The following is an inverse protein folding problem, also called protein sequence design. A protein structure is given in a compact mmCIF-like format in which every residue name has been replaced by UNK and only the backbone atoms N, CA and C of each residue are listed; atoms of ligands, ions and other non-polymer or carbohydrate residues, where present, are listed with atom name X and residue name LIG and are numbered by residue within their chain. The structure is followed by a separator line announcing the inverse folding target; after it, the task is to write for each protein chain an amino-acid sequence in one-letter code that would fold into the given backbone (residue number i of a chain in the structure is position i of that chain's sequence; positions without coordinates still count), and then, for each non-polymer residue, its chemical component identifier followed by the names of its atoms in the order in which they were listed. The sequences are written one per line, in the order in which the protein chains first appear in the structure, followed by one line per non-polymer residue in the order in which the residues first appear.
data_IF_037127749147
#
_entry.id   IF_037127749147
#
_cell.length_a   1.000
_cell.length_b   1.000
_cell.length_c   1.000
_cell.angle_alpha   90.00
_cell.angle_beta   90.00
_cell.angle_gamma   90.00
#
_symmetry.space_group_name_H-M   'P 1'
#
loop_
_entity.id
_entity.type
_entity.pdbx_description
1 polymer ?
#
# COMPACT_ATOMS: atom_id res chain seq x y z
N UNK A 1 32.58 8.21 -13.03
CA UNK A 1 31.79 8.58 -11.46
C UNK A 1 30.36 8.17 -11.66
N UNK A 2 29.66 8.96 -12.69
CA UNK A 2 27.92 8.88 -12.53
C UNK A 2 26.95 7.13 -12.92
N UNK A 3 28.21 6.73 -14.17
CA UNK A 3 27.67 5.41 -14.60
C UNK A 3 27.97 4.27 -13.24
N UNK A 4 29.22 3.84 -12.49
CA UNK A 4 29.78 3.34 -11.61
C UNK A 4 27.98 3.38 -10.55
N UNK A 5 28.16 4.67 -9.69
CA UNK A 5 26.80 4.88 -8.94
C UNK A 5 25.42 4.15 -9.58
N UNK A 6 25.19 4.61 -10.66
CA UNK A 6 24.46 4.04 -11.58
C UNK A 6 24.04 2.41 -11.74
N UNK A 7 25.43 1.82 -11.74
CA UNK A 7 24.99 0.45 -11.83
C UNK A 7 24.91 0.00 -10.22
N UNK A 8 25.57 0.21 -9.50
CA UNK A 8 25.54 -0.12 -7.95
C UNK A 8 23.63 0.15 -7.38
N UNK A 9 23.12 1.38 -7.82
CA UNK A 9 21.98 1.33 -7.56
C UNK A 9 20.97 0.13 -8.45
N UNK A 10 21.33 -0.14 -9.49
CA UNK A 10 20.73 -1.05 -9.99
C UNK A 10 20.99 -2.23 -9.80
N UNK A 11 22.00 -2.40 -9.17
CA UNK A 11 21.95 -3.67 -8.30
C UNK A 11 21.58 -4.33 -7.64
N UNK A 12 21.27 -3.08 -6.40
CA UNK A 12 20.35 -2.61 -5.29
C UNK A 12 18.84 -2.87 -5.72
N UNK A 13 18.02 -2.42 -6.58
CA UNK A 13 17.03 -2.40 -6.83
C UNK A 13 16.58 -3.63 -7.30
N UNK A 14 17.37 -4.69 -8.50
CA UNK A 14 17.52 -6.11 -8.43
C UNK A 14 17.22 -6.84 -7.16
N UNK A 15 18.10 -6.41 -6.11
CA UNK A 15 18.08 -6.95 -5.00
C UNK A 15 16.71 -6.80 -4.35
N UNK A 16 16.08 -5.59 -4.35
CA UNK A 16 15.05 -4.92 -3.62
C UNK A 16 13.45 -6.12 -4.79
N UNK A 17 13.74 -5.88 -5.48
CA UNK A 17 12.69 -6.68 -6.80
C UNK A 17 12.68 -8.31 -6.37
N UNK A 18 13.95 -8.81 -6.09
CA UNK A 18 13.83 -10.15 -5.43
C UNK A 18 13.39 -10.17 -4.75
N UNK A 19 13.89 -9.58 -3.39
CA UNK A 19 13.08 -9.78 -2.29
C UNK A 19 11.49 -9.54 -1.86
N UNK A 20 10.84 -8.67 -3.01
CA UNK A 20 9.51 -8.88 -2.66
C UNK A 20 8.39 -9.81 -3.80
N UNK A 21 9.32 -10.24 -4.52
CA UNK A 21 8.95 -11.23 -5.13
C UNK A 21 9.57 -12.64 -4.37
N UNK A 22 10.17 -13.11 -3.36
CA UNK A 22 10.59 -14.48 -2.85
C UNK A 22 10.46 -14.25 -1.41
N UNK A 23 9.67 -13.44 -1.23
CA UNK A 23 9.32 -13.11 0.69
C UNK A 23 9.31 -14.25 1.47
N UNK A 24 8.45 -15.56 1.00
CA UNK A 24 8.69 -16.62 1.17
C UNK A 24 9.90 -17.41 1.39
N UNK A 25 10.72 -17.42 0.69
CA UNK A 25 11.92 -17.97 -0.05
C UNK A 25 12.32 -17.94 1.02
N UNK A 26 14.21 -18.34 0.71
CA UNK A 26 15.50 -18.85 1.26
C UNK A 26 16.01 -17.02 1.13
N UNK A 27 16.19 -16.08 1.66
CA UNK A 27 16.96 -14.70 1.40
C UNK A 27 18.07 -14.98 2.28
N UNK A 28 18.88 -15.69 2.56
CA UNK A 28 20.04 -15.70 3.32
C UNK A 28 20.76 -15.05 2.78
N UNK A 29 22.22 -14.30 3.27
CA UNK A 29 23.11 -13.29 2.86
C UNK A 29 23.87 -14.03 1.31
N UNK A 30 23.87 -15.26 1.10
CA UNK A 30 24.48 -15.95 -0.28
C UNK A 30 23.46 -15.51 -1.13
N UNK A 31 22.16 -15.71 -0.93
CA UNK A 31 21.26 -15.61 -2.18
C UNK A 31 21.23 -14.09 -2.77
N UNK A 32 20.97 -13.43 -1.73
CA UNK A 32 20.71 -12.00 -2.09
C UNK A 32 22.11 -11.07 -2.68
N UNK A 33 23.25 -11.87 -2.04
CA UNK A 33 24.80 -11.31 -2.81
C UNK A 33 24.62 -11.67 -4.22
N UNK A 34 24.84 -12.73 -4.58
CA UNK A 34 24.50 -13.59 -5.55
C UNK A 34 23.37 -12.51 -6.78
N UNK A 35 22.61 -12.41 -6.39
CA UNK A 35 21.58 -11.03 -7.36
C UNK A 35 22.18 -9.74 -7.86
N UNK A 36 23.10 -9.32 -6.48
CA UNK A 36 23.40 -8.21 -6.63
C UNK A 36 24.88 -8.55 -7.63
N UNK A 37 25.35 -9.31 -7.70
CA UNK A 37 26.67 -9.79 -8.36
C UNK A 37 27.76 -9.04 -7.41
N UNK A 38 27.50 -9.09 -6.35
CA UNK A 38 28.39 -8.94 -5.03
C UNK A 38 29.53 -9.92 -4.54
N UNK A 39 30.50 -9.73 -4.01
CA UNK A 39 30.33 -11.52 -2.77
C UNK A 39 30.11 -10.80 -1.13
N UNK A 40 29.80 -11.72 -0.63
CA UNK A 40 29.08 -11.57 0.77
C UNK A 40 29.26 -10.66 1.83
N UNK A 41 30.79 -10.52 1.69
CA UNK A 41 31.16 -9.32 2.39
C UNK A 41 30.75 -7.80 1.94
N UNK A 42 31.14 -7.37 0.76
CA UNK A 42 31.28 -6.02 -0.22
C UNK A 42 29.13 -5.93 -0.02
N UNK A 43 29.00 -6.97 -0.51
CA UNK A 43 26.87 -7.01 -0.72
C UNK A 43 26.56 -6.22 1.03
N UNK A 44 26.89 -6.55 1.91
CA UNK A 44 26.13 -6.55 3.73
C UNK A 44 26.56 -5.17 3.54
N UNK A 45 28.51 -4.29 3.24
CA UNK A 45 28.70 -3.40 3.62
C UNK A 45 27.71 -2.39 2.73
N UNK A 46 27.71 -2.26 1.19
CA UNK A 46 27.13 -1.76 0.46
C UNK A 46 25.56 -1.71 0.97
N UNK A 47 24.79 -2.65 1.04
CA UNK A 47 23.16 -2.92 1.35
C UNK A 47 23.04 -2.00 2.69
N UNK A 48 24.11 -2.30 4.00
CA UNK A 48 23.93 -1.58 4.81
C UNK A 48 24.30 0.34 4.48
N UNK A 49 25.24 0.49 4.15
CA UNK A 49 25.24 1.94 3.34
C UNK A 49 24.32 2.73 2.35
N UNK A 50 23.60 1.57 2.21
CA UNK A 50 22.79 2.39 0.98
C UNK A 50 21.33 2.82 1.99
N UNK A 51 20.65 1.42 2.63
CA UNK A 51 19.53 1.60 3.33
C UNK A 51 19.53 1.74 4.66
N UNK A 52 20.67 1.67 5.15
CA UNK A 52 20.73 2.06 7.16
C UNK A 52 20.45 1.01 7.70
N UNK A 53 20.00 -0.09 7.51
CA UNK A 53 20.01 -1.55 8.02
C UNK A 53 20.43 -2.79 7.29
N UNK A 54 20.71 -3.38 7.81
CA UNK A 54 21.24 -5.09 7.21
C UNK A 54 19.63 -5.79 6.23
N UNK A 55 20.86 -6.63 5.31
CA UNK A 55 19.49 -7.07 4.53
C UNK A 55 18.77 -8.17 5.38
N UNK A 56 19.06 -8.94 6.19
CA UNK A 56 18.19 -9.76 7.02
C UNK A 56 17.26 -9.18 8.17
N UNK A 57 17.17 -7.64 8.29
CA UNK A 57 16.37 -6.85 8.96
C UNK A 57 15.59 -6.12 7.70
N UNK A 58 15.83 -5.54 6.91
CA UNK A 58 15.39 -5.46 6.08
C UNK A 58 13.97 -6.57 5.77
N UNK A 59 14.68 -8.22 5.23
CA UNK A 59 13.49 -9.07 4.75
C UNK A 59 12.93 -9.54 6.02
N UNK A 60 13.11 -9.27 7.34
CA UNK A 60 12.49 -9.67 8.23
C UNK A 60 11.10 -8.43 8.89
N UNK A 61 11.33 -6.90 8.45
CA UNK A 61 10.37 -5.84 8.77
C UNK A 61 9.57 -6.46 7.21
N UNK A 62 9.74 -6.46 6.12
CA UNK A 62 9.29 -6.88 4.97
C UNK A 62 8.17 -7.81 5.72
N UNK A 63 8.47 -9.19 5.66
CA UNK A 63 7.65 -9.98 6.59
C UNK A 63 6.72 -10.05 7.80
N UNK A 64 7.25 -9.05 8.65
CA UNK A 64 6.32 -8.49 9.45
C UNK A 64 5.51 -7.46 9.00
N UNK A 65 5.61 -7.13 8.04
CA UNK A 65 4.51 -5.29 7.42
C UNK A 65 3.48 -6.66 6.70
N UNK A 66 3.98 -7.72 6.07
CA UNK A 66 2.98 -8.48 5.61
C UNK A 66 2.15 -9.38 6.92
N UNK A 67 2.88 -9.83 7.94
CA UNK A 67 2.02 -10.19 8.89
C UNK A 67 1.00 -9.66 9.95
N UNK A 68 1.26 -8.21 9.98
CA UNK A 68 0.44 -6.95 10.40
C UNK A 68 -0.60 -6.38 9.41
N UNK A 69 -0.73 -6.89 7.97
CA UNK A 69 -2.07 -6.43 7.53
C UNK A 69 -2.75 -7.45 7.45
N UNK A 70 -2.07 -8.87 7.31
CA UNK A 70 -2.80 -10.43 7.83
C UNK A 70 -3.62 -10.23 9.09
N UNK A 71 -3.08 -9.85 9.97
CA UNK A 71 -3.51 -9.79 11.24
C UNK A 71 -4.49 -8.81 11.70
N UNK A 72 -4.49 -7.48 10.79
CA UNK A 72 -5.84 -6.08 10.55
C UNK A 72 -6.59 -6.58 10.21
N UNK A 73 -6.49 -7.31 8.72
CA UNK A 73 -7.53 -7.42 7.62
C UNK A 73 -8.07 -8.78 7.53
N UNK A 74 -7.64 -9.87 7.86
CA UNK A 74 -7.74 -11.43 8.14
C UNK A 74 -7.45 -11.98 9.35
N UNK A 75 -9.25 -11.98 9.60
CA UNK A 75 -9.54 -12.85 10.97
C UNK A 75 -10.02 -14.52 10.78
N UNK A 76 -10.08 -14.98 9.25
CA UNK A 76 -10.11 -16.47 9.16
C UNK A 76 -8.83 -16.98 9.31
N UNK A 77 -7.33 -16.69 9.49
CA UNK A 77 -6.18 -16.86 9.63
C UNK A 77 -5.44 -16.96 10.87
N UNK A 78 -5.14 -17.86 11.25
CA UNK A 78 -4.83 -18.59 12.62
C UNK A 78 -3.57 -17.46 12.69
N UNK A 79 -2.87 -16.69 14.59
CA UNK A 79 -1.94 -15.84 14.84
C UNK A 79 -0.87 -16.71 14.02
N UNK A 80 -0.69 -18.34 14.55
CA UNK A 80 0.21 -19.53 14.30
C UNK A 80 0.67 -19.40 12.92
N UNK A 81 -0.34 -19.72 12.24
CA UNK A 81 0.07 -19.51 10.69
C UNK A 81 0.91 -18.61 9.97
N UNK A 82 0.04 -17.19 10.50
CA UNK A 82 0.53 -16.10 10.33
C UNK A 82 2.68 -16.04 10.48
N UNK A 83 2.45 -16.28 11.89
CA UNK A 83 3.81 -16.18 12.67
C UNK A 83 5.12 -17.14 12.19
N UNK A 84 4.31 -18.63 11.29
CA UNK A 84 5.08 -19.87 10.42
C UNK A 84 5.29 -18.83 9.23
N UNK A 85 4.80 -18.04 8.64
CA UNK A 85 4.63 -17.72 7.16
C UNK A 85 5.56 -15.93 7.41
N UNK A 86 5.57 -15.46 8.61
CA UNK A 86 6.96 -14.39 8.58
C UNK A 86 8.19 -15.39 9.35
N UNK A 87 8.45 -16.32 8.62
CA UNK A 87 9.60 -16.83 8.88
C UNK A 87 9.75 -17.26 10.25
N UNK A 88 9.23 -17.16 11.44
CA UNK A 88 9.61 -17.46 12.48
C UNK A 88 9.25 -19.22 13.28
N UNK A 89 10.08 -19.97 13.52
CA UNK A 89 9.67 -21.21 14.09
C UNK A 89 8.87 -21.51 15.22
N UNK A 90 8.29 -20.49 16.19
CA UNK A 90 7.74 -20.66 17.29
C UNK A 90 6.83 -19.75 17.04
N UNK A 91 5.49 -19.02 17.38
CA UNK A 91 4.01 -18.53 17.44
C UNK A 91 4.92 -17.64 19.20
N UNK A 92 5.58 -17.83 20.00
CA UNK A 92 6.34 -17.24 21.00
C UNK A 92 7.38 -16.13 20.89
N UNK A 93 8.30 -16.78 19.63
CA UNK A 93 9.52 -16.21 19.14
C UNK A 93 8.57 -14.47 17.74
N UNK A 94 7.63 -15.16 17.27
CA UNK A 94 7.05 -13.86 17.04
C UNK A 94 6.31 -13.18 17.52
N UNK A 95 5.65 -13.43 18.64
CA UNK A 95 4.67 -12.82 19.93
C UNK A 95 6.15 -11.57 20.25
N UNK A 96 7.13 -11.95 20.86
CA UNK A 96 8.08 -11.17 21.21
C UNK A 96 8.33 -10.44 20.21
N UNK A 97 9.04 -10.78 18.92
CA UNK A 97 9.55 -9.93 18.09
C UNK A 97 8.85 -8.84 17.92
N UNK A 98 7.25 -8.91 17.86
CA UNK A 98 6.08 -8.36 17.30
C UNK A 98 6.07 -7.22 18.26
N UNK A 99 5.64 -7.49 20.06
CA UNK A 99 5.37 -6.84 20.62
C UNK A 99 6.92 -6.03 21.15
N UNK A 100 7.85 -6.33 20.68
CA UNK A 100 9.06 -5.71 20.68
C UNK A 100 9.38 -4.76 20.23
N UNK A 101 8.65 -4.57 18.97
CA UNK A 101 8.69 -3.47 17.79
C UNK A 101 7.58 -3.17 17.16
N UNK A 102 6.40 -3.10 17.58
CA UNK A 102 5.20 -2.57 17.58
C UNK A 102 4.31 -1.94 18.94
N UNK A 103 5.28 -2.09 20.17
CA UNK A 103 4.73 -2.14 21.64
C UNK A 103 3.63 -2.66 21.95
N UNK A 104 2.51 -4.18 20.87
CA UNK A 104 1.29 -4.72 21.17
C UNK A 104 1.62 -6.35 20.95
N UNK A 105 1.28 -7.28 21.47
CA UNK A 105 1.10 -8.34 20.72
C UNK A 105 0.18 -8.65 19.73
N UNK A 106 0.78 -9.42 18.94
CA UNK A 106 -0.04 -9.94 17.81
C UNK A 106 -1.41 -10.20 18.00
N UNK A 107 -2.00 -10.85 18.99
CA UNK A 107 -3.54 -11.17 19.30
C UNK A 107 -4.36 -9.67 19.51
N UNK A 108 -3.42 -8.85 20.15
CA UNK A 108 -4.21 -7.51 20.27
C UNK A 108 -4.17 -6.59 19.05
N UNK A 109 -3.26 -6.40 18.50
CA UNK A 109 -3.07 -5.99 16.76
C UNK A 109 -4.04 -6.32 16.26
N UNK A 110 -4.37 -7.48 16.16
CA UNK A 110 -5.40 -8.49 15.37
C UNK A 110 -7.04 -7.52 15.88
N UNK A 111 -7.15 -7.12 17.67
CA UNK A 111 -8.75 -7.19 17.78
C UNK A 111 -8.79 -5.36 17.53
N UNK A 112 -7.40 -4.58 17.57
CA UNK A 112 -7.33 -3.01 17.99
C UNK A 112 -5.91 -2.76 17.71
N UNK A 113 -5.38 -2.59 16.21
CA UNK A 113 -4.32 -2.45 15.59
C UNK A 113 -3.68 -0.74 16.42
N UNK A 114 -2.78 -0.54 16.81
CA UNK A 114 -2.03 0.79 16.48
C UNK A 114 -0.70 0.60 15.43
N UNK A 115 -1.73 1.72 14.91
CA UNK A 115 -1.04 1.84 13.45
C UNK A 115 -0.02 2.99 13.52
N UNK A 116 -0.08 4.19 14.64
CA UNK A 116 0.70 4.56 15.00
C UNK A 116 2.46 4.11 15.35
N UNK A 117 2.72 3.74 16.48
CA UNK A 117 3.93 2.59 16.73
C UNK A 117 4.25 1.90 15.68
N UNK A 118 3.24 1.27 14.74
CA UNK A 118 3.67 0.61 13.45
C UNK A 118 4.41 1.40 12.48
N UNK A 119 3.51 2.80 11.62
CA UNK A 119 3.95 3.41 10.71
C UNK A 119 5.34 4.27 11.29
N UNK A 120 6.08 3.99 12.28
CA UNK A 120 6.87 4.59 13.01
C UNK A 120 7.91 3.68 12.92
N UNK A 121 7.87 2.39 13.06
CA UNK A 121 8.70 1.02 13.50
C UNK A 121 8.66 0.96 11.47
N UNK A 122 7.86 1.41 10.98
CA UNK A 122 8.34 0.74 9.39
C UNK A 122 9.10 2.39 8.86
N UNK A 123 9.12 3.39 8.95
CA UNK A 123 10.08 4.46 8.70
C UNK A 123 11.45 4.27 8.23
N UNK A 124 12.10 3.04 8.91
CA UNK A 124 13.41 2.84 8.07
C UNK A 124 13.43 1.83 6.99
N UNK A 125 12.18 1.38 6.27
CA UNK A 125 11.87 0.46 5.52
C UNK A 125 11.16 1.19 4.13
N UNK A 126 10.43 2.03 4.79
CA UNK A 126 9.99 3.14 3.73
C UNK A 126 11.00 4.23 3.05
N UNK A 127 11.64 4.63 3.67
CA UNK A 127 12.94 5.72 3.58
C UNK A 127 13.97 4.81 2.92
N UNK A 128 14.82 3.39 3.13
CA UNK A 128 15.28 3.02 1.88
C UNK A 128 14.29 2.19 0.96
N UNK A 129 13.16 2.32 0.60
CA UNK A 129 12.81 2.00 -0.59
C UNK A 129 12.06 3.18 -1.24
N UNK A 130 11.90 4.47 -0.80
CA UNK A 130 11.90 5.87 -1.57
C UNK A 130 13.07 6.20 -2.05
N UNK A 131 14.58 5.30 -1.66
CA UNK A 131 15.49 6.50 -2.25
C UNK A 131 15.97 5.83 -3.36
N UNK A 132 15.42 4.69 -3.39
CA UNK A 132 15.67 3.68 -5.04
C UNK A 132 15.03 3.06 -5.98
N UNK A 133 13.51 2.61 -5.11
CA UNK A 133 12.61 2.40 -5.58
C UNK A 133 11.43 3.51 -6.46
N UNK A 134 12.56 4.86 -6.72
CA UNK A 134 11.46 5.59 -7.49
C UNK A 134 10.73 5.38 -8.29
N UNK A 135 9.52 5.02 -8.37
CA UNK A 135 9.20 4.68 -10.06
C UNK A 135 8.85 6.13 -10.80
N UNK A 136 9.53 5.80 -12.01
CA UNK A 136 9.23 6.90 -12.63
C UNK A 136 8.39 6.57 -13.69
N UNK A 137 7.47 7.97 -13.57
CA UNK A 137 6.47 7.93 -14.75
C UNK A 137 6.17 8.53 -16.24
N UNK A 138 5.92 8.26 -17.17
CA UNK A 138 5.97 8.22 -18.26
C UNK A 138 4.73 8.90 -19.04
N UNK A 139 4.81 9.59 -20.12
CA UNK A 139 3.30 9.91 -20.87
C UNK A 139 2.45 8.77 -21.44
N UNK A 140 4.04 7.93 -21.64
CA UNK A 140 3.09 6.59 -22.47
C UNK A 140 2.53 5.47 -21.27
N UNK A 141 2.81 5.93 -19.75
CA UNK A 141 2.19 5.21 -18.83
C UNK A 141 0.16 5.80 -18.52
N UNK A 142 0.56 6.83 -19.46
CA UNK A 142 -1.04 7.35 -19.28
C UNK A 142 -2.14 6.91 -20.36
N UNK A 143 -3.29 6.54 -19.81
CA UNK A 143 -4.73 6.80 -20.98
C UNK A 143 -5.82 7.42 -20.51
N UNK A 144 -5.95 8.01 -21.56
CA UNK A 144 -7.43 8.27 -21.68
C UNK A 144 -8.63 7.42 -21.65
N UNK A 145 -9.49 7.73 -20.50
CA UNK A 145 -10.96 6.88 -20.67
C UNK A 145 -12.16 7.21 -20.47
N UNK A 146 -13.06 6.74 -21.21
CA UNK A 146 -14.30 6.87 -20.78
C UNK A 146 -14.49 5.83 -20.03
N UNK A 147 -15.00 6.72 -18.62
CA UNK A 147 -15.69 5.95 -17.37
C UNK A 147 -17.21 5.74 -17.00
N UNK A 148 -17.82 4.71 -16.81
CA UNK A 148 -19.60 5.01 -16.78
C UNK A 148 -19.48 5.30 -15.33
N UNK A 149 -20.43 6.28 -15.06
CA UNK A 149 -21.21 6.52 -13.80
C UNK A 149 -21.19 5.12 -12.70
N UNK A 150 -20.48 5.42 -11.49
CA UNK A 150 -20.37 4.06 -10.81
C UNK A 150 -21.12 4.52 -9.20
N UNK A 151 -22.36 3.87 -9.05
CA UNK A 151 -22.96 3.49 -8.03
C UNK A 151 -22.02 2.91 -6.91
N UNK A 152 -22.15 3.87 -5.77
CA UNK A 152 -21.14 3.52 -4.37
C UNK A 152 -21.86 3.51 -3.06
N UNK A 153 -21.59 2.75 -2.46
CA UNK A 153 -21.62 3.21 -0.77
C UNK A 153 -20.25 3.18 -0.44
N UNK A 154 -20.28 4.41 0.66
CA UNK A 154 -19.68 5.13 1.06
C UNK A 154 -19.32 5.30 2.53
N UNK A 155 -18.29 4.67 2.51
CA UNK A 155 -17.48 4.73 4.12
C UNK A 155 -16.19 6.17 4.34
N UNK A 156 -17.03 7.14 4.78
CA UNK A 156 -16.27 8.36 5.52
C UNK A 156 -15.09 7.96 6.28
N UNK A 157 -13.81 8.32 5.89
CA UNK A 157 -12.65 9.00 6.49
C UNK A 157 -12.96 10.23 7.23
N UNK A 158 -13.15 10.75 7.83
CA UNK A 158 -12.81 12.22 8.42
C UNK A 158 -11.83 12.34 9.85
N UNK A 159 -10.68 12.98 9.84
CA UNK A 159 -9.91 13.47 11.07
C UNK A 159 -8.40 13.28 10.98
N UNK A 160 -7.52 12.71 11.37
CA UNK A 160 -6.22 12.02 11.55
C UNK A 160 -6.10 10.82 10.89
N UNK A 161 -5.07 11.03 9.99
CA UNK A 161 -4.85 10.11 8.93
C UNK A 161 -4.23 8.85 9.44
N UNK A 162 -3.32 9.21 10.76
CA UNK A 162 -3.24 8.14 12.00
C UNK A 162 -4.32 6.54 12.09
N UNK A 163 -5.63 7.16 11.77
CA UNK A 163 -6.92 6.44 12.05
C UNK A 163 -7.35 6.03 11.38
N UNK A 164 -6.44 6.09 9.55
CA UNK A 164 -7.58 5.57 8.75
C UNK A 164 -7.56 4.13 8.83
N UNK A 165 -6.09 3.66 9.21
CA UNK A 165 -6.57 1.88 9.30
C UNK A 165 -7.43 1.31 10.51
N UNK A 166 -7.90 2.24 10.97
CA UNK A 166 -9.39 1.40 11.73
C UNK A 166 -10.56 2.08 10.98
N UNK A 167 -10.94 3.17 10.41
CA UNK A 167 -11.81 3.34 9.70
C UNK A 167 -11.83 2.02 8.54
N UNK A 168 -10.37 1.28 7.77
CA UNK A 168 -10.13 0.27 6.94
C UNK A 168 -10.68 -0.89 7.75
N UNK A 169 -11.04 -0.79 8.16
CA UNK A 169 -11.19 -1.90 9.47
C UNK A 169 -12.91 -2.50 9.10
N UNK A 170 -13.00 -1.17 9.89
CA UNK A 170 -14.79 -0.97 9.92
C UNK A 170 -15.58 -1.14 8.64
N UNK A 171 -14.65 -0.48 7.36
CA UNK A 171 -15.53 -1.00 5.99
C UNK A 171 -15.05 -2.35 5.64
N UNK A 172 -14.01 -2.94 5.97
CA UNK A 172 -14.22 -4.45 5.24
C UNK A 172 -15.02 -5.41 6.21
N UNK A 173 -15.49 -5.23 7.73
CA UNK A 173 -16.14 -5.83 8.32
C UNK A 173 -17.85 -5.40 7.63
N UNK A 174 -17.91 -4.07 7.51
CA UNK A 174 -19.55 -3.50 6.89
C UNK A 174 -19.22 -4.35 5.62
N UNK A 175 -18.32 -4.01 4.82
CA UNK A 175 -18.36 -4.98 3.33
C UNK A 175 -19.07 -6.69 3.48
N UNK A 176 -18.37 -6.81 4.11
CA UNK A 176 -18.50 -8.36 4.36
C UNK A 176 -19.68 -8.90 4.77
N UNK A 177 -20.59 -7.91 6.01
CA UNK A 177 -22.14 -7.89 6.46
C UNK A 177 -22.81 -7.75 5.16
N UNK A 178 -22.65 -6.78 4.22
CA UNK A 178 -23.69 -6.72 3.19
C UNK A 178 -23.38 -7.41 2.00
N UNK A 179 -22.21 -8.33 2.00
CA UNK A 179 -21.91 -9.24 1.00
C UNK A 179 -21.55 -8.70 0.00
N UNK A 180 -20.43 -7.53 -0.25
CA UNK A 180 -20.02 -6.80 -1.29
C UNK A 180 -18.27 -6.95 -1.52
N UNK A 181 -18.20 -8.31 -1.87
CA UNK A 181 -17.14 -8.68 -1.94
C UNK A 181 -15.40 -7.91 -3.34
N UNK A 182 -14.87 -7.61 -3.08
CA UNK A 182 -14.31 -6.91 -4.12
C UNK A 182 -13.75 -7.30 -5.45
N UNK A 183 -14.20 -8.66 -6.06
CA UNK A 183 -14.44 -8.83 -6.68
C UNK A 183 -15.56 -9.04 -7.75
N UNK A 184 -16.78 -8.83 -7.08
CA UNK A 184 -18.23 -8.51 -7.69
C UNK A 184 -18.46 -6.87 -7.39
N UNK A 185 -18.00 -6.45 -6.22
CA UNK A 185 -18.00 -5.31 -5.68
C UNK A 185 -16.52 -4.32 -5.72
N UNK A 186 -16.31 -3.67 -6.86
CA UNK A 186 -15.17 -2.68 -7.09
C UNK A 186 -15.21 -1.82 -5.76
N UNK A 187 -13.47 -1.80 -5.18
CA UNK A 187 -13.22 -0.78 -4.06
C UNK A 187 -12.73 0.29 -5.01
N UNK A 188 -13.06 1.26 -4.30
CA UNK A 188 -12.40 3.15 -4.29
C UNK A 188 -11.92 3.44 -3.36
N UNK A 189 -10.86 4.12 -3.30
CA UNK A 189 -10.52 5.29 -2.67
C UNK A 189 -10.61 6.78 -3.32
N UNK A 190 -11.64 7.67 -2.66
CA UNK A 190 -11.45 9.00 -3.15
C UNK A 190 -10.99 9.94 -2.03
N UNK A 191 -10.00 10.48 -2.50
CA UNK A 191 -9.20 11.83 -1.47
C UNK A 191 -10.07 13.00 -1.66
N UNK A 192 -10.62 13.61 -0.73
CA UNK A 192 -10.90 14.51 -0.61
C UNK A 192 -10.48 15.96 -0.12
N UNK A 193 -9.46 15.62 1.07
CA UNK A 193 -8.42 16.46 1.42
C UNK A 193 -7.19 16.23 0.51
N UNK A 194 -6.19 17.18 1.16
CA UNK A 194 -4.72 17.24 0.72
C UNK A 194 -4.62 15.88 1.85
N UNK A 195 -3.57 15.31 0.80
CA UNK A 195 -2.57 14.05 2.07
C UNK A 195 -1.90 14.51 3.20
N UNK A 196 -1.71 15.86 3.37
CA UNK A 196 -1.01 16.12 4.65
C UNK A 196 -1.43 17.55 4.99
N UNK A 197 -2.84 17.81 5.24
CA UNK A 197 -3.31 18.82 5.41
C UNK A 197 -2.76 20.21 6.67
N UNK A 198 -2.87 21.08 6.55
CA UNK A 198 -2.47 21.95 7.79
C UNK A 198 -2.74 21.26 9.25
N UNK A 199 -3.64 20.69 9.52
CA UNK A 199 -4.14 20.17 10.86
C UNK A 199 -4.28 18.68 10.39
N UNK A 200 -4.21 17.80 10.93
CA UNK A 200 -4.47 16.39 10.77
C UNK A 200 -6.12 16.48 10.68
N UNK A 201 -6.48 17.16 11.71
CA UNK A 201 -8.18 17.33 11.75
C UNK A 201 -9.01 17.23 10.22
N UNK A 202 -8.11 17.85 9.14
CA UNK A 202 -8.94 18.45 8.33
C UNK A 202 -8.29 17.50 7.08
N UNK A 203 -8.28 16.05 7.17
CA UNK A 203 -8.01 15.00 6.13
C UNK A 203 -9.43 13.98 6.22
N UNK A 204 -9.96 13.76 4.82
CA UNK A 204 -10.41 12.94 4.18
C UNK A 204 -10.76 12.30 3.60
N UNK A 205 -10.66 11.18 3.28
CA UNK A 205 -11.33 10.41 2.29
C UNK A 205 -12.20 9.41 2.57
N UNK A 206 -12.99 9.08 1.38
CA UNK A 206 -13.94 7.98 1.41
C UNK A 206 -13.48 6.59 0.53
N UNK A 207 -14.13 5.76 1.54
CA UNK A 207 -13.99 4.25 0.85
C UNK A 207 -15.13 3.69 0.27
N UNK A 208 -15.17 3.55 -0.76
CA UNK A 208 -16.27 3.07 -1.69
C UNK A 208 -16.11 2.08 -2.21
N UNK A 209 -17.41 0.94 -2.08
CA UNK A 209 -17.29 -0.01 -2.67
C UNK A 209 -19.14 0.19 -3.97
N UNK A 210 -18.62 -0.18 -4.77
CA UNK A 210 -19.31 -0.31 -5.91
C UNK A 210 -20.29 -0.96 -6.03
N UNK A 211 -21.74 -0.62 -5.89
CA UNK A 211 -22.70 -1.25 -5.81
C UNK A 211 -24.32 -0.37 -6.31
N UNK A 212 -25.10 -0.66 -6.96
CA UNK A 212 -26.57 -0.15 -6.67
C UNK A 212 -27.23 -0.72 -5.99
N UNK A 213 -27.27 -1.80 -4.91
CA UNK A 213 -28.03 -2.30 -3.99
C UNK A 213 -28.63 -1.02 -2.89
N UNK A 214 -29.91 -1.04 -2.19
CA UNK A 214 -30.16 -0.12 -1.40
C UNK A 214 -28.78 -0.37 -0.34
N UNK A 215 -28.71 0.96 0.62
CA UNK A 215 -28.00 0.88 1.11
C UNK A 215 -28.82 1.13 2.71
N UNK A 216 -29.22 0.18 3.59
CA UNK A 216 -29.87 0.31 4.85
C UNK A 216 -28.93 1.28 6.10
N UNK A 217 -29.72 1.53 6.81
CA UNK A 217 -29.41 2.83 8.11
C UNK A 217 -28.71 1.97 8.88
N UNK A 218 -29.26 0.53 8.93
CA UNK A 218 -28.24 0.39 10.22
C UNK A 218 -27.03 0.02 10.34
N UNK A 219 -26.50 0.83 11.20
CA UNK A 219 -25.02 0.62 12.10
C UNK A 219 -24.41 1.58 11.48
N UNK A 220 -23.03 1.30 11.01
CA UNK A 220 -22.42 2.28 10.48
C UNK A 220 -22.77 3.40 9.62
N UNK A 221 -22.46 5.01 9.99
CA UNK A 221 -22.85 5.45 8.53
C UNK A 221 -22.15 5.54 7.19
N UNK A 222 -23.14 4.71 6.55
CA UNK A 222 -22.79 4.12 5.37
C UNK A 222 -23.44 5.17 4.64
N UNK A 223 -23.06 5.95 3.62
CA UNK A 223 -23.91 6.83 2.31
C UNK A 223 -23.89 6.38 1.09
N UNK A 224 -25.52 6.03 0.37
CA UNK A 224 -25.09 6.32 -1.00
C UNK A 224 -24.58 6.96 -1.64
N UNK A 225 -24.07 7.04 -3.08
CA UNK A 225 -23.53 7.91 -3.85
C UNK A 225 -22.93 7.23 -4.93
N UNK A 226 -22.39 8.50 -5.95
CA UNK A 226 -21.99 7.79 -7.10
C UNK A 226 -20.84 8.38 -7.21
N UNK A 227 -19.50 7.58 -8.09
CA UNK A 227 -18.32 8.44 -8.48
C UNK A 227 -18.69 8.83 -9.90
N UNK A 228 -18.80 10.02 -10.80
CA UNK A 228 -19.30 10.27 -11.81
C UNK A 228 -18.73 9.74 -12.63
N UNK A 229 -19.42 9.16 -13.85
CA UNK A 229 -18.61 9.19 -15.33
C UNK A 229 -17.77 9.94 -15.89
N UNK A 230 -17.58 9.57 -17.00
CA UNK A 230 -16.98 11.13 -17.87
C UNK A 230 -15.44 10.51 -18.27
N UNK A 231 -14.34 11.13 -19.11
CA UNK A 231 -13.24 11.31 -19.41
C UNK A 231 -12.54 11.31 -17.96
N UNK A 232 -11.43 10.12 -17.99
CA UNK A 232 -10.57 10.18 -16.85
C UNK A 232 -8.84 10.13 -17.75
N UNK A 233 -8.01 10.85 -17.22
CA UNK A 233 -6.40 10.72 -17.69
C UNK A 233 -6.30 8.87 -16.58
N UNK A 234 -6.20 7.74 -16.77
CA UNK A 234 -5.64 6.90 -15.71
C UNK A 234 -4.47 6.21 -16.08
N UNK A 235 -3.93 6.28 -15.01
CA UNK A 235 -2.17 5.57 -14.86
C UNK A 235 -2.35 4.33 -13.69
N UNK A 236 -1.98 3.40 -14.03
CA UNK A 236 -2.19 1.98 -13.49
C UNK A 236 -0.83 1.90 -12.85
N UNK A 237 -0.81 1.34 -11.26
CA UNK A 237 0.34 1.33 -11.16
C UNK A 237 0.28 -0.01 -10.36
N UNK A 238 1.48 -0.71 -10.18
CA UNK A 238 1.83 -1.87 -9.60
C UNK A 238 2.88 -2.40 -9.04
N UNK A 239 2.28 -3.04 -7.71
CA UNK A 239 3.60 -2.41 -6.70
C UNK A 239 3.44 -1.58 -5.44
N UNK A 240 3.49 -2.06 -4.29
CA UNK A 240 3.65 -0.43 -3.63
C UNK A 240 2.44 0.44 -3.35
N UNK A 241 1.26 -0.39 -3.42
CA UNK A 241 0.26 0.30 -3.57
C UNK A 241 -0.48 1.18 -2.72
N UNK A 242 0.29 0.98 -1.53
CA UNK A 242 0.05 1.62 -0.23
C UNK A 242 0.29 2.99 -0.39
N UNK A 243 0.87 3.44 -1.09
CA UNK A 243 1.70 4.89 -1.30
C UNK A 243 1.19 4.76 -2.87
N UNK A 244 0.20 5.99 -3.25
CA UNK A 244 -0.05 6.53 -5.06
C UNK A 244 0.03 7.73 -5.19
N UNK A 245 0.42 8.83 -3.59
CA UNK A 245 0.44 9.53 -3.91
C UNK A 245 2.05 10.29 -5.15
N UNK A 246 3.10 9.10 -5.31
CA UNK A 246 3.80 9.53 -6.67
C UNK A 246 3.44 9.53 -7.49
N UNK A 247 2.09 8.59 -8.03
CA UNK A 247 1.12 8.56 -9.53
C UNK A 247 -0.13 9.68 -9.42
N UNK A 248 -0.23 9.96 -8.27
CA UNK A 248 -1.31 11.09 -8.14
C UNK A 248 -0.47 12.67 -8.14
N UNK A 249 0.75 12.88 -8.17
CA UNK A 249 1.87 14.10 -8.10
C UNK A 249 2.12 14.08 -9.70
N UNK A 250 2.17 12.71 -10.20
CA UNK A 250 3.10 12.72 -11.60
C UNK A 250 1.73 13.13 -12.67
N UNK A 251 0.31 12.81 -12.15
CA UNK A 251 -0.50 13.55 -13.01
C UNK A 251 -0.86 14.52 -13.00
N UNK A 252 -1.13 15.27 -11.80
CA UNK A 252 -1.17 16.94 -11.52
C UNK A 252 -0.13 17.78 -12.07
N UNK A 253 1.10 17.68 -11.59
CA UNK A 253 2.60 18.43 -11.72
C UNK A 253 3.01 18.20 -13.35
N UNK A 254 3.10 16.96 -13.80
CA UNK A 254 3.86 16.63 -14.77
C UNK A 254 2.95 16.60 -16.26
N UNK A 255 2.16 15.30 -15.88
CA UNK A 255 1.14 14.94 -17.08
C UNK A 255 -0.15 15.98 -17.40
N UNK A 256 -0.62 16.82 -16.57
CA UNK A 256 -1.98 17.42 -16.99
C UNK A 256 -1.79 18.80 -17.35
N UNK A 257 -0.55 19.38 -17.26
CA UNK A 257 0.18 20.48 -17.96
C UNK A 257 0.49 20.43 -19.07
N UNK A 258 1.26 19.52 -19.23
CA UNK A 258 1.89 18.68 -20.41
C UNK A 258 1.16 17.93 -21.89
N UNK A 259 -0.20 17.62 -21.16
CA UNK A 259 -1.69 16.89 -21.97
C UNK A 259 -2.11 17.91 -22.79
N UNK A 260 -2.51 18.89 -22.09
CA UNK A 260 -3.48 20.37 -22.84
C UNK A 260 -4.61 19.74 -21.83
N UNK A 261 -5.31 19.03 -21.59
CA UNK A 261 -5.76 18.61 -21.25
C UNK A 261 -6.68 19.51 -19.19
N UNK A 262 -7.90 19.54 -19.29
CA UNK A 262 -8.40 20.38 -18.27
C UNK A 262 -8.53 19.42 -17.13
N UNK A 263 -8.71 19.44 -15.49
CA UNK A 263 -9.44 18.58 -14.76
C UNK A 263 -10.45 18.75 -14.56
N UNK A 264 -11.56 18.41 -13.98
CA UNK A 264 -13.01 18.06 -13.83
C UNK A 264 -13.26 18.28 -12.41
N UNK A 265 -14.07 19.60 -11.78
CA UNK A 265 -14.01 19.76 -10.56
C UNK A 265 -14.57 17.99 -9.75
N UNK A 266 -13.99 17.47 -9.63
CA UNK A 266 -13.96 15.88 -8.66
C UNK A 266 -12.80 15.66 -8.20
N UNK A 267 -12.49 14.91 -7.46
CA UNK A 267 -11.36 15.03 -6.37
C UNK A 267 -10.35 13.61 -7.50
N UNK A 268 -9.46 13.40 -7.31
CA UNK A 268 -8.63 12.11 -8.02
C UNK A 268 -8.82 11.19 -7.07
N UNK A 269 -9.17 9.77 -7.63
CA UNK A 269 -9.33 8.69 -6.70
C UNK A 269 -8.90 7.54 -7.20
N UNK A 270 -8.47 6.37 -6.61
CA UNK A 270 -8.20 4.79 -7.63
C UNK A 270 -9.02 3.72 -6.97
N UNK A 271 -9.34 2.94 -8.17
CA UNK A 271 -9.38 1.62 -7.79
C UNK A 271 -8.99 0.53 -7.83
N UNK A 272 -8.71 -0.15 -6.82
CA UNK A 272 -8.37 -1.32 -5.82
C UNK A 272 -8.52 -2.55 -6.92
N UNK A 273 -7.97 -2.79 -8.23
CA UNK A 273 -7.71 -3.97 -8.60
C UNK A 273 -7.33 -5.60 -8.33
N UNK A 274 -6.26 -5.20 -7.27
CA UNK A 274 -5.87 -6.23 -6.51
C UNK A 274 -4.97 -6.01 -5.47
N UNK A 275 -5.39 -6.24 -4.20
CA UNK A 275 -5.17 -5.65 -2.72
C UNK A 275 -4.21 -6.47 -1.90
N UNK A 276 -3.04 -5.92 -1.51
CA UNK A 276 -2.55 -6.63 -0.25
C UNK A 276 -2.94 -6.59 1.11
N UNK A 277 -3.25 -7.83 1.63
CA UNK A 277 -2.15 -9.01 1.62
C UNK A 277 -2.84 -10.00 0.71
N UNK A 278 -4.30 -9.80 -0.47
CA UNK A 278 -4.84 -11.07 -0.87
C UNK A 278 -3.58 -11.40 -1.97
N UNK A 279 -2.49 -10.51 -2.44
CA UNK A 279 -1.81 -10.66 -3.40
C UNK A 279 -0.66 -10.10 -2.42
N UNK A 280 0.82 -11.06 -3.28
CA UNK A 280 1.95 -10.48 -2.47
C UNK A 280 2.38 -8.85 -2.78
N UNK A 281 2.29 -7.65 -1.94
CA UNK A 281 2.66 -6.22 -2.37
C UNK A 281 3.57 -6.32 -3.60
N UNK A 282 4.32 -7.00 -4.48
CA UNK A 282 5.01 -6.77 -5.67
C UNK A 282 3.46 -6.52 -6.94
N UNK A 283 2.38 -7.42 -6.72
CA UNK A 283 1.86 -8.02 -7.79
C UNK A 283 0.40 -7.07 -7.29
N UNK A 284 0.15 -6.14 -6.11
CA UNK A 284 -1.10 -5.71 -5.98
C UNK A 284 -1.03 -4.46 -7.36
N UNK A 285 -2.30 -3.88 -7.49
CA UNK A 285 -2.56 -3.51 -8.32
C UNK A 285 -3.37 -2.10 -8.47
N UNK A 286 -3.83 -1.14 -8.30
CA UNK A 286 -4.59 0.08 -8.43
C UNK A 286 -4.55 0.83 -9.51
N UNK A 287 -5.61 1.31 -10.04
CA UNK A 287 -5.60 2.62 -11.20
C UNK A 287 -5.75 3.87 -10.85
N UNK A 288 -5.32 4.89 -10.89
CA UNK A 288 -5.33 6.18 -10.54
C UNK A 288 -5.79 7.28 -11.69
N UNK A 289 -7.11 7.71 -10.92
CA UNK A 289 -8.31 8.33 -12.11
C UNK A 289 -7.76 10.30 -11.77
N UNK A 290 -7.36 10.69 -12.97
CA UNK A 290 -7.49 12.12 -12.41
C UNK A 290 -8.77 12.69 -13.57
N UNK A 291 -10.09 12.88 -13.01
CA UNK A 291 -11.32 13.13 -13.60
C UNK A 291 -10.56 14.57 -14.43
N UNK A 292 -11.27 14.40 -15.93
CA UNK A 292 -11.21 15.64 -16.86
C UNK A 292 -12.54 16.23 -17.55
N UNK A 293 -12.33 17.29 -18.21
CA UNK A 293 -13.48 18.27 -18.38
C UNK A 293 -13.96 17.76 -20.33
#
# INVERSE_FOLDING_TARGET
MKAALQNYHARMQRVLVHIDRHLDGDLDLETVSRVAAFSKFHFHRQFTATFGLSVHRYVQLARLKRASHRLAYRDDESVTDIAMDAGYDAPDAFARAFRQRFGQSPSSFRKSPDWEPWLAAFGPLDNARSRLMQKTFTTDDVTIRDVAPTPVAIMEHRGDPATTGATIQRFIAWRRAAGLHPKTSPTFNVWRSERRPASPADYSMDLCAGTDRPIEADGEPIKAGEIPGGRCAVLRVVGNTDNLEPAALYLYRDWLPASGEEARDFPIYCQRLSLFPEVPEHEAVAEVFLPLK
#
